data_IF_104976893962
#
_entry.id   IF_104976893962
#
_cell.length_a   1.000
_cell.length_b   1.000
_cell.length_c   1.000
_cell.angle_alpha   90.00
_cell.angle_beta   90.00
_cell.angle_gamma   90.00
#
_symmetry.space_group_name_H-M   'P 1'
#
loop_
_entity.id
_entity.type
_entity.pdbx_description
1 polymer ?
#
# COMPACT_ATOMS: atom_id res chain seq x y z
N UNK A 1 -1.35 -1.72 12.85
CA UNK A 1 -0.11 -2.54 13.06
C UNK A 1 0.74 -2.93 11.70
N UNK A 2 -0.02 -3.15 10.22
CA UNK A 2 0.61 -3.62 9.41
C UNK A 2 1.86 -2.89 8.62
N UNK A 3 2.50 -1.80 8.74
CA UNK A 3 3.54 -1.13 8.75
C UNK A 3 4.73 -2.08 9.12
N UNK A 4 4.49 -2.05 10.73
CA UNK A 4 5.43 -2.51 11.38
C UNK A 4 5.36 -4.00 11.00
N UNK A 5 4.74 -4.50 10.86
CA UNK A 5 4.35 -5.85 10.33
C UNK A 5 5.83 -5.91 9.14
N UNK A 6 5.38 -4.99 7.94
CA UNK A 6 5.73 -5.27 6.80
C UNK A 6 7.19 -4.45 7.05
N UNK A 7 7.98 -3.53 7.86
CA UNK A 7 8.54 -3.46 8.16
C UNK A 7 10.04 -4.08 9.06
N UNK A 8 9.60 -5.10 9.77
CA UNK A 8 10.14 -6.34 10.61
C UNK A 8 10.51 -7.48 9.45
N UNK A 9 9.56 -7.85 8.42
CA UNK A 9 10.04 -8.76 7.74
C UNK A 9 10.78 -8.47 6.49
N UNK A 10 11.30 -7.10 6.39
CA UNK A 10 12.02 -6.89 5.06
C UNK A 10 13.49 -6.92 5.95
N UNK A 11 12.99 -6.23 7.38
CA UNK A 11 14.44 -6.45 8.31
C UNK A 11 15.08 -8.13 8.07
N UNK A 12 14.41 -9.00 8.64
CA UNK A 12 14.35 -10.06 9.23
C UNK A 12 14.98 -10.85 7.13
N UNK A 13 13.87 -10.47 6.28
CA UNK A 13 14.41 -10.83 4.69
C UNK A 13 16.08 -10.19 4.53
N UNK A 14 16.26 -9.51 5.40
CA UNK A 14 17.64 -8.96 5.19
C UNK A 14 18.95 -9.55 5.74
N UNK A 15 18.32 -10.53 7.42
CA UNK A 15 19.32 -11.06 7.49
C UNK A 15 19.05 -12.79 7.16
N UNK A 16 18.13 -12.85 5.99
CA UNK A 16 18.24 -14.42 5.09
C UNK A 16 17.42 -15.08 6.47
N UNK A 17 16.82 -14.95 7.21
CA UNK A 17 16.02 -15.48 7.61
C UNK A 17 14.69 -16.40 7.02
N UNK A 18 15.03 -17.78 6.95
CA UNK A 18 14.07 -18.23 5.88
C UNK A 18 13.68 -19.67 6.61
N UNK A 19 13.28 -19.99 7.86
CA UNK A 19 12.96 -21.01 8.48
C UNK A 19 11.69 -20.53 9.40
N UNK A 20 10.39 -21.18 9.42
CA UNK A 20 9.38 -20.14 10.36
C UNK A 20 9.72 -20.44 11.44
N UNK A 21 10.61 -21.81 11.99
CA UNK A 21 10.57 -21.08 13.93
C UNK A 21 11.89 -20.14 13.97
N UNK A 22 12.45 -19.94 13.31
CA UNK A 22 13.26 -18.56 13.50
C UNK A 22 12.70 -17.24 13.02
N UNK A 23 11.77 -17.24 11.69
CA UNK A 23 11.17 -16.25 11.57
C UNK A 23 10.15 -15.90 12.61
N UNK A 24 9.34 -16.69 13.57
CA UNK A 24 8.63 -16.33 14.67
C UNK A 24 9.30 -16.28 15.72
N UNK A 25 10.63 -16.88 15.99
CA UNK A 25 11.38 -16.32 17.45
C UNK A 25 11.74 -14.50 16.93
N UNK A 26 12.08 -14.02 15.59
CA UNK A 26 12.70 -13.02 15.31
C UNK A 26 11.51 -11.93 15.30
N UNK A 27 10.36 -12.16 15.06
CA UNK A 27 8.56 -11.33 15.54
C UNK A 27 8.33 -11.31 16.91
N UNK A 28 8.84 -12.39 17.55
CA UNK A 28 8.50 -12.70 18.66
C UNK A 28 9.61 -11.88 19.77
N UNK A 29 10.43 -11.63 19.49
CA UNK A 29 11.54 -10.07 19.91
C UNK A 29 10.95 -9.12 19.73
N UNK A 30 10.37 -8.56 18.60
CA UNK A 30 9.88 -7.74 18.49
C UNK A 30 8.47 -7.22 18.90
N UNK A 31 7.99 -7.77 19.37
CA UNK A 31 6.83 -8.12 20.03
C UNK A 31 5.41 -7.79 19.51
N UNK A 32 6.06 -8.82 18.17
CA UNK A 32 4.81 -9.21 17.29
C UNK A 32 4.22 -10.10 17.25
N UNK A 33 3.20 -10.46 17.90
CA UNK A 33 2.11 -11.52 18.02
C UNK A 33 1.92 -12.39 16.87
N UNK A 34 2.11 -13.83 16.20
CA UNK A 34 1.62 -14.15 15.24
C UNK A 34 0.84 -15.30 15.45
N UNK A 35 -0.43 -15.62 15.14
CA UNK A 35 -1.33 -17.11 14.41
C UNK A 35 -1.37 -17.48 13.54
N UNK A 36 -1.28 -18.96 13.48
CA UNK A 36 -1.63 -19.76 12.56
C UNK A 36 -2.83 -19.29 11.82
N UNK A 37 -2.36 -19.29 10.27
CA UNK A 37 -3.57 -18.85 9.62
C UNK A 37 -3.74 -19.73 8.33
N UNK A 38 -4.43 -20.17 7.47
CA UNK A 38 -4.47 -20.67 5.87
C UNK A 38 -4.47 -19.54 5.30
N UNK A 39 -3.31 -19.44 4.75
CA UNK A 39 -2.54 -18.23 3.66
C UNK A 39 -3.41 -18.07 2.24
N UNK A 40 -3.51 -19.57 1.99
CA UNK A 40 -3.76 -20.28 0.46
C UNK A 40 -5.08 -19.57 -0.26
N UNK A 41 -6.25 -19.18 0.77
CA UNK A 41 -7.43 -18.39 -0.23
C UNK A 41 -6.68 -16.83 -0.21
N UNK A 42 -6.34 -15.88 0.34
CA UNK A 42 -5.13 -14.61 0.33
C UNK A 42 -4.33 -14.89 -1.05
N UNK A 43 -3.44 -15.37 -0.83
CA UNK A 43 -2.98 -16.07 -1.61
C UNK A 43 -2.91 -15.96 -3.03
N UNK A 44 -4.00 -16.42 -3.49
CA UNK A 44 -4.98 -16.84 -4.61
C UNK A 44 -5.42 -15.63 -5.24
N UNK A 45 -6.05 -14.83 -3.85
CA UNK A 45 -6.43 -13.23 -4.32
C UNK A 45 -5.78 -12.26 -4.80
N UNK A 46 -4.08 -12.31 -3.91
CA UNK A 46 -3.31 -11.94 -4.98
C UNK A 46 -2.93 -11.78 -5.80
N UNK A 47 -2.63 -13.13 -6.22
CA UNK A 47 -1.86 -13.47 -7.63
C UNK A 47 -3.23 -13.28 -8.59
N UNK A 48 -3.98 -13.38 -8.04
CA UNK A 48 -5.52 -12.92 -9.47
C UNK A 48 -5.00 -11.08 -9.66
N UNK A 49 -4.70 -10.33 -8.57
CA UNK A 49 -4.75 -8.91 -8.96
C UNK A 49 -3.29 -9.05 -9.05
N UNK A 50 -1.96 -9.67 -9.16
CA UNK A 50 -1.05 -9.57 -9.77
C UNK A 50 -1.19 -9.87 -11.00
N UNK A 51 -1.86 -10.57 -11.59
CA UNK A 51 -1.82 -10.65 -13.00
C UNK A 51 -2.93 -10.42 -13.40
N UNK A 52 -4.21 -10.02 -13.57
CA UNK A 52 -5.18 -8.57 -14.12
C UNK A 52 -4.37 -7.36 -14.44
N UNK A 53 -3.64 -7.20 -13.36
CA UNK A 53 -2.61 -6.10 -13.38
C UNK A 53 -1.57 -6.34 -14.75
N UNK A 54 -0.97 -7.08 -14.78
CA UNK A 54 0.30 -7.45 -15.44
C UNK A 54 1.26 -6.98 -15.11
N UNK A 55 1.65 -7.44 -13.57
CA UNK A 55 3.05 -7.04 -12.72
C UNK A 55 3.67 -7.99 -13.36
N UNK A 56 4.61 -7.89 -13.50
CA UNK A 56 6.20 -8.64 -13.75
C UNK A 56 7.22 -7.98 -13.12
N UNK A 57 7.08 -7.05 -11.84
CA UNK A 57 8.38 -6.81 -11.53
C UNK A 57 7.83 -6.48 -10.22
N UNK A 58 8.81 -5.97 -8.91
CA UNK A 58 8.77 -4.79 -8.02
C UNK A 58 9.53 -4.26 -7.35
N UNK A 59 9.15 -2.93 -7.03
CA UNK A 59 8.33 -2.45 -7.02
C UNK A 59 7.15 -1.80 -7.73
N UNK A 60 6.01 -2.36 -7.86
CA UNK A 60 5.11 -1.77 -9.12
C UNK A 60 3.85 -1.02 -8.01
N UNK A 61 3.03 0.02 -8.65
CA UNK A 61 2.10 0.50 -8.05
C UNK A 61 1.09 0.88 -9.17
N UNK A 62 -0.11 0.58 -9.34
CA UNK A 62 -1.12 0.89 -10.00
C UNK A 62 -2.08 1.69 -9.34
N UNK A 63 -2.40 2.74 -10.02
CA UNK A 63 -3.21 3.50 -9.73
C UNK A 63 -4.91 3.65 -10.98
N UNK A 64 -5.73 3.73 -9.88
CA UNK A 64 -7.33 3.49 -10.52
C UNK A 64 -7.80 4.87 -10.53
N UNK A 65 -7.98 5.72 -11.56
CA UNK A 65 -8.79 6.44 -11.88
C UNK A 65 -10.03 6.71 -12.58
N UNK A 66 -10.85 7.57 -12.97
CA UNK A 66 -12.26 7.87 -13.14
C UNK A 66 -11.79 7.13 -14.66
N UNK A 67 -10.26 7.45 -15.85
CA UNK A 67 -10.31 6.95 -17.19
C UNK A 67 -9.41 6.26 -17.45
N UNK A 68 -9.32 5.36 -16.23
CA UNK A 68 -8.67 3.78 -16.58
C UNK A 68 -7.54 3.39 -15.29
N UNK A 69 -6.68 2.60 -15.62
CA UNK A 69 -5.80 2.23 -14.72
C UNK A 69 -4.10 2.54 -15.53
N UNK A 70 -3.33 3.24 -14.67
CA UNK A 70 -2.03 3.40 -14.71
C UNK A 70 -0.86 2.55 -13.92
N UNK A 71 -0.12 2.12 -14.99
CA UNK A 71 0.89 1.62 -13.85
C UNK A 71 2.06 2.13 -13.53
N UNK A 72 2.92 1.98 -12.45
CA UNK A 72 3.97 2.83 -12.55
C UNK A 72 5.42 1.69 -12.04
N UNK A 73 6.14 1.71 -12.52
CA UNK A 73 7.22 0.31 -11.66
C UNK A 73 8.61 1.32 -11.89
N UNK A 74 8.71 0.60 -10.11
CA UNK A 74 10.42 0.85 -9.60
C UNK A 74 9.98 2.47 -8.97
N UNK A 75 10.72 2.53 -8.04
CA UNK A 75 10.71 3.77 -6.76
C UNK A 75 10.69 5.38 -7.78
N UNK A 76 11.64 5.62 -8.72
CA UNK A 76 11.07 6.54 -9.00
C UNK A 76 9.80 7.25 -10.10
N UNK A 77 9.18 6.28 -10.56
CA UNK A 77 8.19 6.50 -11.65
C UNK A 77 6.73 6.40 -10.62
N UNK A 78 7.09 5.37 -9.46
CA UNK A 78 5.76 5.22 -8.68
C UNK A 78 5.84 6.25 -7.56
N UNK A 79 7.12 6.97 -6.93
CA UNK A 79 7.05 8.84 -6.63
C UNK A 79 6.56 9.50 -7.60
N UNK A 80 6.71 9.73 -9.20
CA UNK A 80 6.50 11.04 -9.94
C UNK A 80 4.68 10.40 -10.19
N UNK A 81 4.48 9.10 -10.09
CA UNK A 81 3.16 8.97 -10.91
C UNK A 81 2.37 9.31 -9.23
N UNK A 82 2.38 9.35 -7.95
CA UNK A 82 2.33 9.72 -6.66
C UNK A 82 2.17 11.25 -6.13
N UNK A 83 2.92 11.97 -6.96
CA UNK A 83 3.01 12.92 -6.54
C UNK A 83 2.48 14.11 -8.30
N UNK A 84 2.04 13.79 -9.00
CA UNK A 84 1.09 13.61 -10.07
C UNK A 84 -0.12 13.86 -9.26
N UNK A 85 -0.62 12.64 -8.87
CA UNK A 85 -2.24 12.86 -8.14
C UNK A 85 -2.02 13.69 -7.20
N UNK A 86 -0.82 13.77 -6.09
CA UNK A 86 -1.34 14.86 -5.06
C UNK A 86 -1.25 16.27 -5.79
N UNK A 87 -0.80 16.51 -6.91
CA UNK A 87 -1.09 17.84 -7.32
C UNK A 87 -2.11 18.03 -7.96
N UNK A 88 -2.59 16.96 -9.19
CA UNK A 88 -4.40 17.38 -9.47
C UNK A 88 -5.36 17.61 -8.16
N UNK A 89 -5.19 17.04 -6.91
CA UNK A 89 -5.94 17.62 -5.67
C UNK A 89 -6.01 18.65 -5.15
N UNK A 90 -4.94 19.43 -5.97
CA UNK A 90 -4.95 21.10 -4.96
C UNK A 90 -5.97 21.94 -5.90
N UNK A 91 -5.90 21.80 -6.81
CA UNK A 91 -7.12 22.44 -7.72
C UNK A 91 -8.40 22.07 -7.85
N UNK A 92 -8.62 20.77 -7.02
CA UNK A 92 -10.30 20.34 -6.15
C UNK A 92 -10.34 21.21 -4.88
N UNK A 93 -10.19 22.39 -4.95
CA UNK A 93 -10.47 22.67 -3.54
C UNK A 93 -12.29 22.70 -3.80
N UNK A 94 -12.76 21.68 -3.06
CA UNK A 94 -14.16 21.61 -2.63
C UNK A 94 -14.75 23.11 -2.28
N UNK A 95 -15.89 23.79 -3.25
CA UNK A 95 -16.35 24.99 -2.60
C UNK A 95 -16.58 25.36 -1.44
N UNK A 96 -15.82 25.84 -0.73
CA UNK A 96 -16.10 26.06 0.53
C UNK A 96 -17.79 26.58 0.88
N UNK A 97 -18.10 25.79 1.90
CA UNK A 97 -19.98 25.47 2.00
C UNK A 97 -20.22 27.08 2.33
N UNK A 98 -21.25 27.78 1.59
CA UNK A 98 -21.88 29.34 0.83
C UNK A 98 -21.98 29.58 2.52
N UNK A 99 -21.12 30.05 3.45
CA UNK A 99 -22.04 30.76 4.77
C UNK A 99 -23.54 31.08 4.63
N UNK A 100 -24.21 30.54 5.46
CA UNK A 100 -25.37 31.36 6.13
C UNK A 100 -25.34 32.52 6.06
N UNK A 101 -26.36 33.35 5.06
CA UNK A 101 -26.43 34.53 4.81
C UNK A 101 -27.33 34.76 6.19
N UNK A 102 -27.01 35.32 6.90
CA UNK A 102 -27.37 35.77 8.37
C UNK A 102 -28.53 37.70 7.00
N UNK A 103 -29.60 37.80 7.53
CA UNK A 103 -30.21 38.84 7.75
C UNK A 103 -29.82 39.52 8.68
N UNK A 104 -29.66 41.00 8.69
CA UNK A 104 -29.22 42.02 9.26
C UNK A 104 -29.46 43.47 8.27
N UNK A 105 -30.30 44.51 8.97
CA UNK A 105 -31.22 44.40 10.17
C UNK A 105 -32.43 44.37 9.91
#
# INVERSE_FOLDING_TARGET
RAILVRAALYEAAGQKITTPAALEAFLAKKNIKFRQFDVAPIFKTWENFIKEDGIHSTPTCVIITPKGKEQFVGGANITKGLKAIMGTNRDMTIPAAAAPTAPRP
#
